data_IF_576643457095
#
_entry.id   IF_576643457095
#
_cell.length_a   1.000
_cell.length_b   1.000
_cell.length_c   1.000
_cell.angle_alpha   90.00
_cell.angle_beta   90.00
_cell.angle_gamma   90.00
#
_symmetry.space_group_name_H-M   'P 1'
#
loop_
_entity.id
_entity.type
_entity.pdbx_description
1 polymer ?
#
# COMPACT_ATOMS: atom_id res chain seq x y z
N UNK A 1 12.61 -13.13 -0.72
CA UNK A 1 12.57 -11.68 -0.49
C UNK A 1 13.00 -10.97 -1.82
N UNK A 2 12.27 -9.98 -1.89
CA UNK A 2 12.42 -8.96 -3.26
C UNK A 2 13.71 -8.46 -2.87
N UNK A 3 14.40 -8.91 -4.44
CA UNK A 3 15.86 -8.19 -4.35
C UNK A 3 15.93 -6.40 -4.27
N UNK A 4 16.59 -5.94 -3.20
CA UNK A 4 16.68 -4.83 -2.72
C UNK A 4 15.69 -3.95 -1.54
N UNK A 5 14.83 -5.31 -1.18
CA UNK A 5 13.63 -5.00 -0.25
C UNK A 5 13.95 -5.00 1.42
N UNK A 6 14.83 -3.73 1.85
CA UNK A 6 15.19 -4.09 2.97
C UNK A 6 14.00 -2.93 4.02
N UNK A 7 13.42 -3.65 4.88
CA UNK A 7 12.60 -2.58 6.07
C UNK A 7 13.00 -1.15 5.83
N UNK A 8 14.44 -1.13 6.80
CA UNK A 8 14.76 -0.12 6.85
C UNK A 8 14.99 0.94 6.06
N UNK A 9 15.48 0.04 4.41
CA UNK A 9 15.71 1.51 3.59
C UNK A 9 14.17 1.87 3.50
N UNK A 10 13.11 1.89 3.22
CA UNK A 10 11.75 2.34 3.05
C UNK A 10 11.16 3.25 4.39
N UNK A 11 11.70 2.68 5.76
CA UNK A 11 11.40 3.66 6.63
C UNK A 11 12.10 5.14 6.66
N UNK A 12 13.36 5.22 5.93
CA UNK A 12 14.30 6.05 5.70
C UNK A 12 14.14 7.15 4.64
N UNK A 13 13.17 6.35 3.65
CA UNK A 13 12.49 7.13 2.71
C UNK A 13 11.11 7.72 2.90
N UNK A 14 10.45 7.50 3.26
CA UNK A 14 8.88 7.74 4.18
C UNK A 14 9.10 8.37 5.53
N UNK A 15 9.92 8.35 6.53
CA UNK A 15 10.34 9.27 7.74
C UNK A 15 12.05 9.84 7.90
N UNK A 16 12.37 10.43 7.32
CA UNK A 16 13.45 10.84 6.80
C UNK A 16 14.51 11.40 8.11
N UNK A 17 13.53 11.63 9.02
CA UNK A 17 13.96 12.68 10.06
C UNK A 17 13.30 12.53 11.05
N UNK A 18 12.93 11.21 11.56
CA UNK A 18 12.62 10.45 12.65
C UNK A 18 13.62 8.98 13.32
N UNK A 19 14.45 9.58 14.07
CA UNK A 19 15.54 8.54 14.86
C UNK A 19 14.94 7.60 15.51
N UNK A 20 13.78 7.16 16.03
CA UNK A 20 13.10 6.35 16.53
C UNK A 20 12.08 5.52 15.82
N UNK A 21 12.51 5.04 14.50
CA UNK A 21 11.68 4.18 13.54
C UNK A 21 12.22 2.76 13.63
N UNK A 22 11.59 1.74 13.50
CA UNK A 22 12.38 0.45 13.78
C UNK A 22 11.41 -0.27 13.17
N UNK A 23 11.64 -1.36 12.36
CA UNK A 23 10.86 -1.81 11.26
C UNK A 23 9.69 -2.48 12.18
N UNK A 24 9.71 -3.34 13.60
CA UNK A 24 8.77 -3.49 14.34
C UNK A 24 8.05 -2.34 15.06
N UNK A 25 7.72 -1.05 14.47
CA UNK A 25 7.15 -0.16 14.87
C UNK A 25 5.50 -0.10 14.45
N UNK A 26 4.60 -0.01 15.10
CA UNK A 26 3.47 0.78 14.50
C UNK A 26 3.62 1.63 13.64
N UNK A 27 3.71 1.87 12.25
CA UNK A 27 3.83 3.34 11.24
C UNK A 27 2.66 3.93 11.33
N UNK A 28 2.78 5.05 11.94
CA UNK A 28 1.56 6.34 11.81
C UNK A 28 1.56 7.15 11.17
N UNK A 29 0.32 7.31 10.28
CA UNK A 29 0.52 7.97 8.90
C UNK A 29 0.67 9.82 9.20
N UNK A 30 0.41 10.12 10.37
CA UNK A 30 0.72 11.21 10.77
C UNK A 30 2.25 11.79 11.03
N UNK A 31 2.89 11.37 10.74
CA UNK A 31 4.34 11.72 10.93
C UNK A 31 4.92 11.68 9.22
N UNK A 32 4.13 11.12 8.51
CA UNK A 32 4.85 11.52 6.93
C UNK A 32 4.35 12.66 6.37
N UNK A 33 4.81 13.35 5.18
CA UNK A 33 4.94 14.56 4.62
C UNK A 33 3.70 14.56 3.69
N UNK A 34 3.02 15.41 3.52
CA UNK A 34 1.44 16.01 3.11
C UNK A 34 1.83 15.14 1.70
N UNK A 35 2.67 14.74 0.94
CA UNK A 35 2.77 14.53 -0.56
C UNK A 35 2.58 12.79 0.11
N UNK A 36 3.23 12.17 0.56
CA UNK A 36 3.57 10.85 1.35
C UNK A 36 1.47 10.49 1.64
N UNK A 37 1.05 11.18 2.34
CA UNK A 37 -0.49 11.09 2.68
C UNK A 37 -1.20 11.07 1.89
N UNK A 38 -1.37 11.88 1.10
CA UNK A 38 -1.82 11.63 -0.41
C UNK A 38 -1.48 10.63 -1.08
N UNK A 39 -0.48 10.05 -1.25
CA UNK A 39 0.07 8.98 -1.77
C UNK A 39 -0.33 7.83 -1.12
N UNK A 40 -0.56 7.53 0.08
CA UNK A 40 -1.22 6.38 1.38
C UNK A 40 -2.57 6.83 1.14
N UNK A 41 -3.17 7.33 0.64
CA UNK A 41 -4.57 7.84 0.63
C UNK A 41 -5.41 7.17 -0.79
N UNK A 42 -4.31 7.43 -2.06
CA UNK A 42 -4.41 6.60 -3.71
C UNK A 42 -4.27 5.18 -2.79
N UNK A 43 -3.14 4.85 -2.23
CA UNK A 43 -2.85 3.30 -1.93
C UNK A 43 -4.14 2.72 -1.07
N UNK A 44 -4.76 3.17 -0.19
CA UNK A 44 -5.75 2.61 0.98
C UNK A 44 -6.97 2.45 0.30
N UNK A 45 -7.27 3.19 -0.89
CA UNK A 45 -8.99 3.31 -1.19
C UNK A 45 -8.84 2.71 -2.80
N UNK A 46 -7.82 2.76 -3.44
CA UNK A 46 -7.63 1.99 -4.62
C UNK A 46 -6.97 0.94 -5.25
N UNK A 47 -5.61 1.14 -4.54
CA UNK A 47 -4.62 -0.48 -4.90
C UNK A 47 -5.31 -1.25 -3.93
N UNK A 48 -5.29 -1.28 -2.57
CA UNK A 48 -5.37 -2.31 -1.30
C UNK A 48 -6.63 -1.37 -0.63
N UNK A 49 -7.75 -1.54 -0.96
CA UNK A 49 -9.03 -0.92 -0.44
C UNK A 49 -9.00 -2.23 1.04
N UNK A 50 -8.72 -0.99 2.26
CA UNK A 50 -8.91 -1.61 3.27
C UNK A 50 -9.78 -1.02 4.22
N UNK A 51 -10.75 -1.75 4.64
CA UNK A 51 -12.11 -1.38 5.50
C UNK A 51 -12.26 -0.91 6.41
N UNK A 52 -10.71 0.48 6.53
CA UNK A 52 -10.57 0.96 8.69
C UNK A 52 -9.10 0.66 8.70
N UNK A 53 -8.98 1.73 9.40
CA UNK A 53 -7.43 1.47 9.90
C UNK A 53 -6.56 2.38 9.28
N UNK A 54 -7.10 3.67 8.52
CA UNK A 54 -6.21 4.69 7.95
C UNK A 54 -5.31 5.51 8.55
N UNK A 55 -5.29 5.55 10.37
CA UNK A 55 -4.15 6.01 10.91
C UNK A 55 -2.76 5.42 11.25
N UNK A 56 -2.79 4.20 10.65
CA UNK A 56 -1.51 3.45 10.20
C UNK A 56 -1.35 2.76 9.17
N UNK A 57 -0.07 2.55 8.96
CA UNK A 57 0.38 2.21 7.65
C UNK A 57 1.12 1.12 7.56
N UNK A 58 0.18 -0.30 6.93
CA UNK A 58 0.62 -1.25 7.20
C UNK A 58 1.88 -1.66 6.31
N UNK A 59 2.90 -2.85 6.06
CA UNK A 59 3.86 -3.02 5.52
C UNK A 59 3.27 -3.21 4.19
N UNK A 60 2.67 -3.82 4.02
CA UNK A 60 2.35 -3.96 2.57
C UNK A 60 2.12 -2.54 1.80
N UNK A 61 1.37 -1.71 2.13
CA UNK A 61 1.33 -0.22 1.92
C UNK A 61 2.66 0.38 2.04
N UNK A 62 3.18 0.44 2.78
CA UNK A 62 4.77 1.07 3.25
C UNK A 62 5.46 0.34 1.36
N UNK A 63 5.27 -0.54 1.25
CA UNK A 63 6.16 -1.30 -0.49
C UNK A 63 5.14 -0.61 -1.09
N UNK A 64 4.21 -0.47 -1.35
CA UNK A 64 3.78 -0.33 -2.10
C UNK A 64 4.33 1.51 -2.69
N UNK A 65 3.96 2.44 -1.49
CA UNK A 65 4.27 3.84 -1.62
C UNK A 65 5.84 3.68 -1.93
N UNK A 66 7.11 3.44 -0.86
CA UNK A 66 8.32 2.68 -2.15
C UNK A 66 7.81 2.31 -2.97
N UNK A 67 7.66 1.37 -3.47
CA UNK A 67 7.70 0.99 -5.18
C UNK A 67 7.28 2.22 -6.28
N UNK A 68 6.16 3.21 -5.76
CA UNK A 68 5.66 4.45 -6.37
C UNK A 68 7.13 5.84 -6.40
N UNK A 69 7.82 5.69 -5.25
CA UNK A 69 8.31 6.59 -5.13
C UNK A 69 9.63 6.31 -5.67
N UNK A 70 10.36 4.89 -5.46
CA UNK A 70 11.28 4.67 -6.06
C UNK A 70 10.97 4.39 -7.54
N UNK A 71 10.14 4.06 -8.13
CA UNK A 71 9.76 3.90 -9.63
C UNK A 71 9.98 2.70 -9.86
N UNK A 72 9.77 1.64 -8.60
CA UNK A 72 10.11 0.00 -9.28
C UNK A 72 8.98 -0.55 -9.34
N UNK A 73 9.03 -1.21 -10.49
CA UNK A 73 8.19 -1.98 -10.82
C UNK A 73 7.75 -3.08 -10.14
N UNK A 74 5.99 -2.78 -10.09
CA UNK A 74 5.45 -4.56 -9.59
C UNK A 74 4.35 -4.50 -10.10
N UNK A 75 4.04 -6.19 -9.84
CA UNK A 75 2.91 -7.00 -10.47
C UNK A 75 1.21 -6.03 -10.00
N UNK A 76 0.86 -5.06 -10.66
CA UNK A 76 -0.77 -4.33 -10.45
C UNK A 76 -0.99 -5.65 -10.29
N UNK A 77 -1.48 -6.50 -11.27
CA UNK A 77 -2.43 -7.42 -11.77
C UNK A 77 -2.59 -8.89 -10.41
N UNK A 78 -1.47 -8.82 -10.16
CA UNK A 78 -1.23 -9.77 -8.95
C UNK A 78 -1.71 -9.52 -7.81
N UNK A 79 -1.61 -7.84 -7.04
CA UNK A 79 -1.96 -7.55 -6.26
C UNK A 79 -3.75 -7.18 -6.44
N UNK A 80 -4.28 -6.93 -7.14
CA UNK A 80 -5.61 -6.78 -7.63
C UNK A 80 -6.25 -8.46 -7.40
N UNK A 81 -6.13 -8.93 -8.34
CA UNK A 81 -6.36 -10.28 -7.90
C UNK A 81 -5.99 -11.10 -6.33
N UNK A 82 -4.94 -11.03 -5.72
CA UNK A 82 -4.91 -10.65 -4.49
C UNK A 82 -5.96 -9.49 -3.43
N UNK A 83 -6.43 -8.80 -3.73
CA UNK A 83 -7.43 -7.90 -3.31
C UNK A 83 -8.87 -8.61 -3.39
N UNK A 84 -9.26 -8.92 -4.42
CA UNK A 84 -10.38 -9.57 -4.91
C UNK A 84 -10.59 -10.55 -3.97
N UNK A 85 -9.97 -11.71 -4.20
CA UNK A 85 -10.01 -13.06 -3.60
C UNK A 85 -9.94 -12.37 -1.85
N UNK A 86 -9.28 -11.81 -1.34
CA UNK A 86 -9.50 -11.36 -0.20
C UNK A 86 -11.33 -10.68 0.06
N UNK A 87 -11.82 -9.93 -0.56
CA UNK A 87 -12.99 -9.26 -0.63
C UNK A 87 -14.00 -10.45 -0.41
N UNK A 88 -14.22 -11.37 -1.51
CA UNK A 88 -14.41 -12.66 -1.67
C UNK A 88 -14.48 -13.15 -0.54
N UNK A 89 -13.15 -13.31 0.09
CA UNK A 89 -13.42 -14.78 1.34
C UNK A 89 -13.67 -13.64 2.30
N UNK A 90 -14.17 -12.63 2.34
CA UNK A 90 -14.29 -11.33 4.18
C UNK A 90 -16.17 -11.65 3.27
N UNK A 91 -16.46 -12.40 2.58
CA UNK A 91 -18.00 -11.87 2.30
C UNK A 91 -18.45 -10.58 2.26
N UNK A 92 -17.54 -9.42 1.84
CA UNK A 92 -17.77 -8.13 0.89
C UNK A 92 -17.97 -8.42 -0.38
N UNK A 93 -19.52 -7.66 -0.46
CA UNK A 93 -20.53 -7.85 -1.79
C UNK A 93 -20.06 -7.09 -3.01
N UNK A 94 -19.12 -6.35 -2.37
CA UNK A 94 -18.33 -5.61 -3.58
C UNK A 94 -16.97 -5.77 -4.06
N UNK A 95 -17.08 -5.90 -4.80
CA UNK A 95 -16.21 -6.92 -5.88
C UNK A 95 -14.89 -5.58 -6.38
N UNK A 96 -13.89 -5.36 -5.28
CA UNK A 96 -12.68 -4.05 -5.82
C UNK A 96 -12.56 -4.47 -7.07
N UNK A 97 -12.03 -3.56 -8.06
CA UNK A 97 -11.31 -3.19 -9.81
C UNK A 97 -12.25 -3.48 -10.40
N UNK A 98 -14.30 -3.99 -10.00
CA UNK A 98 -14.99 -4.64 -11.28
C UNK A 98 -15.27 -3.38 -12.83
N UNK A 99 -15.11 -2.31 -12.14
CA UNK A 99 -15.18 -1.11 -13.29
C UNK A 99 -13.92 -1.49 -14.45
N UNK A 100 -12.74 -1.32 -13.71
CA UNK A 100 -11.98 -1.50 -14.53
C UNK A 100 -11.48 -2.57 -15.38
N UNK A 101 -11.82 -3.65 -14.84
CA UNK A 101 -11.46 -5.22 -15.32
C UNK A 101 -12.48 -5.11 -16.59
N UNK A 102 -13.76 -4.62 -16.43
CA UNK A 102 -14.75 -4.72 -17.72
C UNK A 102 -14.52 -3.39 -18.26
N UNK A 103 -13.36 -2.37 -17.98
CA UNK A 103 -12.86 -1.77 -19.11
C UNK A 103 -11.49 -2.47 -19.91
N UNK A 104 -11.01 -3.40 -19.07
CA UNK A 104 -9.89 -3.88 -19.71
C UNK A 104 -10.52 -5.31 -20.50
N UNK A 105 -11.17 -6.28 -20.11
CA UNK A 105 -11.55 -7.27 -21.17
C UNK A 105 -12.64 -7.50 -22.17
N UNK A 106 -13.43 -5.86 -22.15
CA UNK A 106 -14.16 -5.90 -23.32
C UNK A 106 -13.49 -5.03 -25.08
#
# INVERSE_FOLDING_TARGET
EVEGFHPNHILSILYPNDPNIHPNMALCTNKLSVDHRLLHHLIVHQLLPTGGGYGNLSRMQAFLMWCIISKVEFCYPLLMLHTMVRAFTQKKFVLPFGCILTKIFR
#
